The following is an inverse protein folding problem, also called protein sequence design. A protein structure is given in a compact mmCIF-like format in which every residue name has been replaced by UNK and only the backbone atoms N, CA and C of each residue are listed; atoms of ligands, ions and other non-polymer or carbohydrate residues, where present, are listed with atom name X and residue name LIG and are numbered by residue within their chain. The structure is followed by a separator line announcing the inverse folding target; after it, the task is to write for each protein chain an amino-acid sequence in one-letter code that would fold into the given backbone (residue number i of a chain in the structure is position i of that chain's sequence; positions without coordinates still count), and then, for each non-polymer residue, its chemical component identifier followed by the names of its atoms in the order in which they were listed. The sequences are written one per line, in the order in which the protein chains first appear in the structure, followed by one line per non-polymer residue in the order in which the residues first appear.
data_IF_801061056002
#
_entry.id   IF_801061056002
#
_cell.length_a   1.000
_cell.length_b   1.000
_cell.length_c   1.000
_cell.angle_alpha   90.00
_cell.angle_beta   90.00
_cell.angle_gamma   90.00
#
_symmetry.space_group_name_H-M   'P 1'
#
loop_
_entity.id
_entity.type
_entity.pdbx_description
1 polymer ?
#
# COMPACT_ATOMS: atom_id res chain seq x y z
N UNK A 1 -0.94 14.52 5.88
CA UNK A 1 -1.38 13.32 6.94
C UNK A 1 -1.29 12.13 6.28
N UNK A 2 -0.14 11.13 6.30
CA UNK A 2 0.32 10.06 5.61
C UNK A 2 0.17 9.15 6.68
N UNK A 3 0.23 7.49 6.05
CA UNK A 3 0.05 6.41 7.04
C UNK A 3 0.81 5.41 6.06
N UNK A 4 0.94 4.44 7.06
CA UNK A 4 2.34 3.41 6.91
C UNK A 4 1.14 1.98 6.68
N UNK A 5 0.97 1.65 5.38
CA UNK A 5 0.26 0.42 5.63
C UNK A 5 1.35 -1.16 5.26
N UNK A 6 1.13 -1.94 5.59
CA UNK A 6 1.49 -3.48 4.85
C UNK A 6 0.34 -3.96 3.61
N UNK A 7 1.02 -4.14 2.80
CA UNK A 7 0.20 -4.87 1.11
C UNK A 7 0.63 -5.96 0.98
N UNK A 8 1.51 -6.83 1.59
CA UNK A 8 1.71 -8.07 1.02
C UNK A 8 0.86 -9.10 0.85
N UNK A 9 -0.29 -9.03 1.41
CA UNK A 9 -0.91 -10.21 1.67
C UNK A 9 -0.28 -11.33 2.90
N UNK A 10 -0.89 -12.55 2.48
CA UNK A 10 -0.59 -13.78 2.95
C UNK A 10 -0.27 -13.50 4.64
N UNK A 11 0.64 -13.25 5.24
CA UNK A 11 0.88 -12.51 6.42
C UNK A 11 0.41 -11.36 6.53
N UNK A 12 0.36 -10.54 6.09
CA UNK A 12 -0.16 -9.01 6.72
C UNK A 12 -1.56 -8.99 5.52
N UNK A 13 -2.40 -7.49 5.92
CA UNK A 13 -3.57 -7.40 4.80
C UNK A 13 -2.73 -7.68 3.44
N UNK A 14 -3.54 -7.86 2.51
CA UNK A 14 -3.30 -7.44 0.75
C UNK A 14 -3.63 -5.71 0.64
N UNK A 15 -3.64 -5.80 -1.24
CA UNK A 15 -3.71 -3.92 -1.25
C UNK A 15 -5.39 -4.13 -1.16
N UNK A 16 -6.39 -4.61 -1.27
CA UNK A 16 -7.45 -4.52 -1.21
C UNK A 16 -8.28 -4.03 0.51
N UNK A 17 -7.64 -5.11 1.49
CA UNK A 17 -7.73 -5.00 2.69
C UNK A 17 -6.86 -3.65 2.99
N UNK A 18 -6.11 -3.32 2.95
CA UNK A 18 -5.22 -1.94 3.14
C UNK A 18 -5.90 -0.43 2.30
N UNK A 19 -7.05 -0.89 1.36
CA UNK A 19 -7.79 0.04 1.38
C UNK A 19 -9.10 0.74 2.19
N UNK A 20 -9.41 -0.70 2.57
CA UNK A 20 -10.65 -0.63 3.90
C UNK A 20 -9.74 -0.38 5.07
N UNK A 21 -8.60 -0.36 5.71
CA UNK A 21 -7.76 -0.38 6.94
C UNK A 21 -7.56 1.25 6.20
N UNK A 22 -7.45 1.88 5.42
CA UNK A 22 -7.08 3.61 5.33
C UNK A 22 -8.43 4.81 5.45
N UNK A 23 -9.22 3.61 5.52
CA UNK A 23 -10.61 4.58 5.89
C UNK A 23 -11.03 4.42 7.07
N UNK A 24 -10.35 3.46 7.57
CA UNK A 24 -10.59 3.56 9.64
C UNK A 24 -9.53 4.77 9.77
N UNK A 25 -8.69 4.36 9.26
CA UNK A 25 -7.94 5.75 10.12
C UNK A 25 -8.03 7.24 9.09
N UNK A 26 -8.82 7.02 8.38
CA UNK A 26 -8.73 8.55 7.87
C UNK A 26 -8.17 9.17 7.18
N UNK A 27 -7.41 8.05 6.16
CA UNK A 27 -6.42 8.76 5.64
C UNK A 27 -6.02 8.36 4.20
N UNK A 28 -6.00 9.52 3.71
CA UNK A 28 -6.23 9.30 1.78
C UNK A 28 -4.42 9.11 0.87
N UNK A 29 -3.40 9.16 2.05
CA UNK A 29 -2.05 9.10 1.14
C UNK A 29 -1.40 8.08 1.87
N UNK A 30 -1.23 6.64 1.37
CA UNK A 30 -0.83 5.29 2.07
C UNK A 30 0.95 5.17 1.28
N UNK A 31 1.64 5.12 2.49
CA UNK A 31 2.83 4.29 1.69
C UNK A 31 2.24 2.77 1.99
N UNK A 32 2.82 2.29 0.79
CA UNK A 32 3.09 0.85 0.89
C UNK A 32 4.54 0.54 1.64
N UNK A 33 4.36 -0.89 2.22
CA UNK A 33 5.26 -1.73 2.85
C UNK A 33 5.42 -3.17 2.81
N UNK A 34 6.38 -3.71 3.56
CA UNK A 34 5.81 -5.31 3.66
C UNK A 34 5.29 -6.10 2.34
N UNK A 35 6.06 -5.64 1.07
CA UNK A 35 5.61 -6.56 0.10
C UNK A 35 6.45 -6.94 -0.91
N UNK A 36 7.28 -8.02 -2.02
CA UNK A 36 7.62 -8.15 -2.94
C UNK A 36 9.49 -8.96 -1.96
N UNK A 37 9.20 -8.82 -0.77
CA UNK A 37 10.97 -9.13 -0.36
C UNK A 37 10.47 -10.45 -0.37
N UNK A 38 9.88 -11.37 -0.44
CA UNK A 38 9.41 -12.60 -0.38
C UNK A 38 8.43 -13.30 -2.00
N UNK A 39 8.90 -14.08 -2.36
CA UNK A 39 7.73 -15.14 -3.43
C UNK A 39 6.46 -14.78 -3.19
N UNK A 40 6.39 -15.45 -2.14
CA UNK A 40 5.24 -15.15 -0.81
C UNK A 40 3.96 -14.26 -0.69
N UNK A 41 4.71 -12.96 -0.73
CA UNK A 41 4.27 -11.59 -0.67
C UNK A 41 4.63 -10.91 -1.86
N UNK A 42 5.22 -11.21 -3.08
CA UNK A 42 4.60 -10.50 -4.45
C UNK A 42 3.45 -10.00 -4.80
N UNK A 43 3.33 -8.68 -5.57
CA UNK A 43 1.92 -7.97 -5.68
C UNK A 43 2.01 -7.34 -7.04
N UNK A 44 1.11 -7.04 -7.44
CA UNK A 44 1.07 -6.66 -9.02
C UNK A 44 1.27 -5.38 -8.38
N UNK A 45 1.84 -4.82 -8.60
CA UNK A 45 1.43 -2.75 -8.01
C UNK A 45 0.70 -2.09 -8.38
N UNK A 46 0.71 -2.42 -10.02
CA UNK A 46 -0.64 -1.85 -11.16
C UNK A 46 -1.58 -2.27 -10.61
N UNK A 47 -2.05 -3.12 -10.31
CA UNK A 47 -3.42 -3.61 -9.58
C UNK A 47 -3.72 -2.73 -8.07
N UNK A 48 -2.34 -3.18 -7.34
CA UNK A 48 -2.57 -2.07 -6.19
C UNK A 48 -3.26 -0.73 -6.28
N UNK A 49 -2.43 -0.24 -7.19
CA UNK A 49 -2.48 1.33 -7.69
C UNK A 49 -3.74 1.92 -7.71
N UNK A 50 -4.42 0.83 -8.71
CA UNK A 50 -5.82 0.92 -9.14
C UNK A 50 -6.51 1.00 -8.10
N UNK A 51 -6.52 -0.04 -7.36
CA UNK A 51 -7.71 -0.16 -6.18
C UNK A 51 -7.44 0.92 -5.20
N UNK A 52 -6.63 1.36 -5.00
CA UNK A 52 -6.47 2.83 -4.05
C UNK A 52 -6.65 3.81 -5.32
N UNK A 53 -6.83 3.73 -6.27
CA UNK A 53 -7.18 5.22 -6.79
C UNK A 53 -8.92 4.82 -6.98
N UNK A 54 -9.85 3.74 -7.29
CA UNK A 54 -10.49 3.70 -7.36
C UNK A 54 -11.37 3.78 -5.94
N UNK A 55 -10.66 4.01 -4.78
CA UNK A 55 -11.24 4.40 -3.40
C UNK A 55 -10.90 5.58 -3.46
N UNK A 56 -10.37 6.38 -3.88
CA UNK A 56 -10.03 8.28 -4.33
C UNK A 56 -8.70 8.32 -3.05
N UNK A 57 -7.71 7.39 -3.28
CA UNK A 57 -6.86 6.93 -2.59
C UNK A 57 -5.51 7.21 -3.37
N UNK A 58 -4.40 7.58 -2.33
CA UNK A 58 -3.04 7.93 -3.30
C UNK A 58 -2.17 6.90 -2.35
N UNK A 59 -1.58 5.82 -3.15
CA UNK A 59 -0.79 4.38 -3.59
C UNK A 59 0.85 5.02 -3.56
N UNK A 60 1.55 5.30 -2.60
CA UNK A 60 2.96 5.22 -3.13
C UNK A 60 3.89 4.20 -2.62
N UNK A 61 4.86 3.83 -3.86
CA UNK A 61 5.05 2.38 -3.48
C UNK A 61 7.16 2.95 -3.69
N UNK A 62 7.87 3.64 -2.72
CA UNK A 62 9.11 3.90 -3.17
C UNK A 62 9.89 2.71 -3.12
N UNK A 63 11.10 2.65 -4.18
CA UNK A 63 11.70 1.04 -4.24
C UNK A 63 12.80 1.40 -2.92
N UNK A 64 13.41 0.07 -3.07
CA UNK A 64 14.48 0.40 -1.96
C UNK A 64 15.35 0.98 -1.66
N UNK A 65 15.84 2.21 -0.62
CA UNK A 65 16.48 3.05 -0.44
C UNK A 65 16.17 4.91 -1.28
N UNK A 66 14.47 4.58 -1.29
CA UNK A 66 14.30 5.96 -2.15
C UNK A 66 13.56 6.58 -1.29
N UNK A 67 13.81 7.88 -0.93
CA UNK A 67 13.26 8.61 -0.10
C UNK A 67 11.45 9.48 -0.13
N UNK A 68 10.67 9.61 0.23
CA UNK A 68 9.53 10.61 -0.41
C UNK A 68 9.27 11.64 0.64
N UNK A 69 9.41 13.16 0.11
CA UNK A 69 10.11 13.92 1.04
C UNK A 69 7.84 14.58 1.55
N UNK A 70 7.38 14.81 2.89
CA UNK A 70 6.46 15.04 3.22
C UNK A 70 5.66 16.01 3.25
#
# INVERSE_FOLDING_TARGET
NYAILPIGGNYTMDPDDAVIASNYIDCDKIIGVHYDTFPVIEIDSKVAIESFKRAQKTLLLPAIGETITL
#
